data_IF_171777970278
#
_entry.id   IF_171777970278
#
_cell.length_a   1.000
_cell.length_b   1.000
_cell.length_c   1.000
_cell.angle_alpha   90.00
_cell.angle_beta   90.00
_cell.angle_gamma   90.00
#
_symmetry.space_group_name_H-M   'P 1'
#
loop_
_entity.id
_entity.type
_entity.pdbx_description
1 polymer ?
#
# COMPACT_ATOMS: atom_id res chain seq x y z
N UNK A 1 7.81 19.19 19.22
CA UNK A 1 7.92 18.21 20.28
C UNK A 1 7.44 17.00 20.09
N UNK A 2 6.86 17.09 18.60
CA UNK A 2 6.77 15.51 17.92
C UNK A 2 7.48 15.12 16.93
N UNK A 3 9.16 15.82 16.84
CA UNK A 3 10.21 15.78 15.97
C UNK A 3 10.55 14.34 15.76
N UNK A 4 10.07 13.50 16.83
CA UNK A 4 10.42 12.01 17.11
C UNK A 4 9.19 10.78 16.69
N UNK A 5 8.54 11.57 15.61
CA UNK A 5 7.18 10.80 15.29
C UNK A 5 7.10 10.68 14.03
N UNK A 6 7.49 8.69 13.48
CA UNK A 6 6.90 8.85 12.23
C UNK A 6 5.43 8.88 11.55
N UNK A 7 5.12 9.24 10.40
CA UNK A 7 3.78 9.05 10.27
C UNK A 7 4.00 8.05 8.72
N UNK A 8 2.75 7.75 8.09
CA UNK A 8 2.22 7.22 7.22
C UNK A 8 1.12 7.71 6.21
N UNK A 9 1.48 7.88 5.19
CA UNK A 9 -0.02 8.13 4.73
C UNK A 9 -0.40 6.64 3.51
N UNK A 10 -1.74 6.73 3.56
CA UNK A 10 -2.13 5.31 2.89
C UNK A 10 -3.54 6.16 1.86
N UNK A 11 -3.84 5.38 1.02
CA UNK A 11 -4.25 5.94 0.01
C UNK A 11 -5.68 4.88 -0.10
N UNK A 12 -6.56 3.95 0.81
CA UNK A 12 -7.24 3.47 0.29
C UNK A 12 -8.68 4.01 -0.11
N UNK A 13 -8.95 3.30 -1.68
CA UNK A 13 -10.20 3.75 -2.18
C UNK A 13 -11.25 2.46 -1.83
N UNK A 14 -12.56 3.53 -2.22
CA UNK A 14 -13.92 2.62 -1.32
C UNK A 14 -13.95 1.74 -2.13
N UNK A 15 -14.08 0.67 -1.68
CA UNK A 15 -14.23 -0.47 -2.31
C UNK A 15 -15.80 -1.53 -1.79
N UNK A 16 -16.79 -1.68 -2.70
CA UNK A 16 -17.99 -2.83 -2.44
C UNK A 16 -17.09 -3.42 -1.21
N UNK A 17 -18.51 -3.72 -0.02
CA UNK A 17 -18.23 -4.39 1.12
C UNK A 17 -19.64 -5.24 1.12
N UNK A 18 -19.39 -6.47 1.74
CA UNK A 18 -21.07 -7.09 2.15
C UNK A 18 -21.71 -6.09 3.08
N UNK A 19 -23.02 -5.67 2.21
CA UNK A 19 -23.85 -4.82 3.09
C UNK A 19 -23.95 -3.00 3.10
N UNK A 20 -22.55 -2.98 1.81
CA UNK A 20 -22.59 -1.46 1.80
C UNK A 20 -23.80 -1.13 0.77
N UNK A 21 -24.00 0.27 1.16
CA UNK A 21 -24.73 0.81 0.24
C UNK A 21 -23.75 1.46 -0.78
N UNK A 22 -24.55 2.16 -2.32
CA UNK A 22 -23.74 2.40 -3.74
C UNK A 22 -22.92 3.42 -3.30
N UNK A 23 -21.48 3.32 -3.25
CA UNK A 23 -20.63 4.24 -2.95
C UNK A 23 -21.53 5.96 -3.71
N UNK A 24 -21.17 6.69 -2.92
CA UNK A 24 -21.58 7.85 -3.83
C UNK A 24 -20.39 8.78 -4.93
N UNK A 25 -19.23 8.64 -4.49
CA UNK A 25 -17.79 8.93 -5.36
C UNK A 25 -17.33 8.00 -5.66
N UNK A 26 -16.54 7.62 -6.28
CA UNK A 26 -15.94 6.59 -7.21
C UNK A 26 -14.56 7.05 -8.24
N UNK A 27 -13.52 7.57 -7.03
CA UNK A 27 -12.04 7.93 -7.03
C UNK A 27 -11.20 6.71 -8.29
N UNK A 28 -11.56 7.90 -9.18
CA UNK A 28 -10.35 7.61 -10.80
C UNK A 28 -9.43 7.18 -10.66
N UNK A 29 -8.44 6.57 -11.60
CA UNK A 29 -6.83 6.46 -11.06
C UNK A 29 -6.51 7.83 -11.50
N UNK A 30 -6.72 8.70 -11.96
CA UNK A 30 -6.01 9.91 -12.48
C UNK A 30 -6.29 11.13 -11.30
N UNK A 31 -7.28 10.75 -10.67
CA UNK A 31 -7.53 11.59 -9.58
C UNK A 31 -6.50 10.95 -8.02
N UNK A 32 -6.96 9.76 -8.05
CA UNK A 32 -5.31 9.21 -6.96
C UNK A 32 -3.85 9.27 -7.21
N UNK A 33 -4.03 9.36 -8.64
CA UNK A 33 -2.30 9.36 -9.17
C UNK A 33 -2.33 10.64 -8.64
N UNK A 34 -2.81 12.29 -9.03
CA UNK A 34 -2.85 13.27 -8.57
C UNK A 34 -2.59 13.79 -7.11
N UNK A 35 -3.70 12.70 -6.71
CA UNK A 35 -3.68 12.83 -5.18
C UNK A 35 -1.85 12.62 -4.18
N UNK A 36 -1.60 11.21 -5.32
CA UNK A 36 0.21 10.83 -4.78
C UNK A 36 1.09 11.65 -5.04
N UNK A 37 0.70 12.34 -5.65
CA UNK A 37 1.65 13.55 -6.86
C UNK A 37 1.48 14.35 -5.75
N UNK A 38 0.60 15.06 -5.38
CA UNK A 38 0.45 16.48 -4.78
C UNK A 38 0.81 16.09 -3.28
N UNK A 39 1.11 14.79 -2.54
CA UNK A 39 2.03 14.50 -1.20
C UNK A 39 2.98 13.86 -1.28
N UNK A 40 3.39 13.95 -2.36
CA UNK A 40 4.89 13.57 -2.53
C UNK A 40 5.68 14.82 -2.91
N UNK A 41 5.41 15.56 -4.00
CA UNK A 41 5.81 17.09 -3.72
C UNK A 41 5.43 17.60 -2.63
N UNK A 42 4.62 17.53 -1.60
CA UNK A 42 3.87 18.27 -0.66
C UNK A 42 5.05 18.13 0.34
N UNK A 43 5.58 16.58 0.79
CA UNK A 43 6.26 16.43 1.66
C UNK A 43 7.11 14.93 1.32
N UNK A 44 8.81 15.23 0.69
CA UNK A 44 9.32 14.18 0.51
C UNK A 44 10.17 13.27 0.77
N UNK A 45 9.49 13.21 2.67
CA UNK A 45 10.22 12.47 3.58
C UNK A 45 8.81 11.46 3.85
N UNK A 46 7.68 11.85 3.74
CA UNK A 46 6.64 11.59 3.99
C UNK A 46 6.84 9.69 3.60
N UNK A 47 6.21 8.64 4.30
CA UNK A 47 5.97 7.77 3.81
C UNK A 47 4.67 7.70 3.20
N UNK A 48 4.58 6.77 1.94
CA UNK A 48 3.33 6.77 1.37
C UNK A 48 3.27 5.26 0.89
N UNK A 49 1.76 4.77 1.35
CA UNK A 49 1.69 3.75 1.74
C UNK A 49 0.42 3.02 0.20
N UNK A 50 0.35 2.11 -0.52
CA UNK A 50 -0.46 1.42 -1.41
C UNK A 50 -0.48 0.14 -1.25
N UNK A 51 -1.52 -0.37 -0.88
CA UNK A 51 -2.04 -1.40 -0.84
C UNK A 51 -2.73 -2.59 -1.79
N UNK A 52 -3.02 -3.37 -1.74
CA UNK A 52 -3.77 -4.43 -2.44
C UNK A 52 -4.96 -4.71 -2.97
N UNK A 53 -5.65 -3.30 -2.40
CA UNK A 53 -6.93 -2.70 -3.08
C UNK A 53 -6.69 -2.31 -4.77
N UNK A 54 -5.78 -2.12 -4.61
CA UNK A 54 -5.49 -1.35 -6.05
C UNK A 54 -5.25 -2.16 -7.45
N UNK A 55 -5.14 -2.09 -8.77
CA UNK A 55 -4.85 -3.25 -9.63
C UNK A 55 -3.69 -3.31 -9.93
N UNK A 56 -2.99 -4.24 -10.13
CA UNK A 56 -1.71 -4.72 -10.63
C UNK A 56 -1.34 -3.48 -11.59
N UNK A 57 -1.76 -3.32 -12.20
CA UNK A 57 -1.64 -2.19 -13.39
C UNK A 57 -1.25 -0.66 -12.88
N UNK A 58 -2.07 -0.51 -12.05
CA UNK A 58 -2.36 0.79 -11.60
C UNK A 58 -0.87 0.97 -10.54
N UNK A 59 -0.75 -0.55 -9.85
CA UNK A 59 0.26 -0.70 -8.99
C UNK A 59 1.93 0.10 -9.83
N UNK A 60 2.15 -0.81 -10.91
CA UNK A 60 3.34 -1.14 -11.28
C UNK A 60 3.45 -0.08 -11.95
N UNK A 61 2.82 1.33 -12.45
CA UNK A 61 2.53 2.15 -13.04
C UNK A 61 3.03 3.75 -12.05
N UNK A 62 2.33 2.92 -10.79
CA UNK A 62 2.25 4.64 -9.13
C UNK A 62 3.67 4.24 -8.60
N UNK A 63 4.08 2.66 -8.71
CA UNK A 63 5.38 2.60 -7.57
C UNK A 63 6.84 4.06 -8.17
N UNK A 64 6.96 4.18 -9.14
CA UNK A 64 8.31 5.14 -9.44
C UNK A 64 7.78 6.79 -9.30
N UNK A 65 6.34 7.39 -9.19
CA UNK A 65 5.75 8.09 -8.52
C UNK A 65 5.45 8.97 -7.27
N UNK A 66 6.18 7.81 -6.32
CA UNK A 66 6.44 8.29 -4.99
C UNK A 66 5.93 7.36 -4.02
N UNK A 67 5.03 6.46 -4.64
CA UNK A 67 5.00 5.29 -3.65
C UNK A 67 6.19 4.53 -2.44
N UNK A 68 6.72 4.79 -1.47
CA UNK A 68 7.58 3.96 -0.82
C UNK A 68 6.97 2.64 0.40
N UNK A 69 6.16 2.34 0.48
CA UNK A 69 5.54 1.35 1.03
C UNK A 69 4.38 0.53 0.04
N UNK A 70 4.13 -0.67 0.78
CA UNK A 70 3.41 -1.59 -0.78
C UNK A 70 2.86 -3.09 -0.12
N UNK A 71 1.77 -3.12 0.25
CA UNK A 71 0.99 -4.45 0.90
C UNK A 71 1.18 -5.40 -0.28
N UNK A 72 1.12 -6.94 0.13
CA UNK A 72 1.56 -7.79 -0.91
C UNK A 72 0.88 -9.25 -0.22
N UNK A 73 -0.13 -10.14 -1.08
CA UNK A 73 -0.34 -11.46 -0.33
C UNK A 73 -1.14 -11.19 0.61
N UNK A 74 -1.89 -9.91 0.40
CA UNK A 74 -3.05 -9.49 1.78
C UNK A 74 -4.17 -10.50 1.67
N UNK A 75 -4.54 -11.06 2.91
CA UNK A 75 -6.05 -11.83 3.27
C UNK A 75 -6.78 -10.92 3.75
N UNK A 76 -7.66 -10.38 3.36
CA UNK A 76 -8.62 -9.77 4.26
C UNK A 76 -10.26 -10.57 4.62
N UNK A 77 -9.56 -11.74 4.88
CA UNK A 77 -10.30 -12.66 5.63
C UNK A 77 -10.43 -13.08 7.01
N UNK A 78 -10.93 -12.09 7.97
CA UNK A 78 -10.49 -12.80 9.63
C UNK A 78 -9.99 -14.03 9.59
N UNK A 79 -8.74 -14.85 9.81
CA UNK A 79 -7.88 -15.99 10.05
C UNK A 79 -7.50 -16.58 8.38
N UNK A 80 -7.70 -15.52 7.60
CA UNK A 80 -7.20 -15.95 6.40
C UNK A 80 -6.56 -15.99 5.87
N UNK A 81 -5.34 -16.30 6.59
CA UNK A 81 -3.76 -17.02 6.62
C UNK A 81 -3.96 -18.37 7.14
N UNK A 82 -5.13 -18.79 8.07
CA UNK A 82 -4.97 -20.22 8.37
C UNK A 82 -5.14 -21.29 7.61
N UNK A 83 -4.68 -22.00 7.48
CA UNK A 83 -5.33 -23.40 6.45
C UNK A 83 -7.12 -23.99 6.48
N UNK A 84 -7.05 -23.58 7.77
CA UNK A 84 -8.26 -24.23 8.19
C UNK A 84 -9.50 -22.91 8.37
N UNK A 85 -8.85 -21.93 7.94
CA UNK A 85 -10.61 -21.29 7.77
C UNK A 85 -11.41 -21.45 7.50
N UNK A 86 -12.87 -20.90 8.15
CA UNK A 86 -14.37 -20.72 7.49
C UNK A 86 -13.94 -19.34 6.90
N UNK A 87 -14.70 -19.50 5.65
CA UNK A 87 -14.91 -18.77 4.97
C UNK A 87 -15.83 -17.10 5.90
N UNK A 88 -14.73 -16.24 6.15
CA UNK A 88 -15.54 -15.12 6.81
C UNK A 88 -15.50 -14.42 5.79
N UNK A 89 -16.72 -13.07 6.22
CA UNK A 89 -16.81 -12.42 5.04
C UNK A 89 -15.88 -11.50 4.78
N UNK A 90 -15.17 -11.16 3.20
CA UNK A 90 -14.00 -10.59 2.95
C UNK A 90 -14.43 -8.45 3.28
N UNK A 91 -13.25 -7.89 4.43
CA UNK A 91 -13.54 -6.86 4.72
C UNK A 91 -13.27 -5.77 3.41
N UNK A 92 -12.78 -6.12 1.94
CA UNK A 92 -12.66 -5.78 0.86
C UNK A 92 -12.35 -6.97 -0.10
N UNK A 93 -12.61 -6.43 -1.48
CA UNK A 93 -12.35 -7.58 -2.62
C UNK A 93 -10.59 -6.54 -2.85
N UNK A 94 -9.90 -7.79 -2.96
CA UNK A 94 -8.59 -7.74 -2.92
C UNK A 94 -8.30 -7.49 -5.01
N UNK A 95 -7.80 -6.52 -5.12
CA UNK A 95 -7.18 -6.39 -6.87
C UNK A 95 -6.09 -6.39 -7.40
N UNK A 96 -4.93 -6.87 -6.70
CA UNK A 96 -3.99 -7.39 -7.08
C UNK A 96 -3.44 -8.40 -6.16
N UNK A 97 -3.44 -9.69 -6.06
CA UNK A 97 -3.33 -11.00 -5.54
C UNK A 97 -2.10 -11.61 -5.81
N UNK A 98 -0.73 -10.80 -6.21
CA UNK A 98 0.51 -11.51 -6.03
C UNK A 98 1.28 -11.39 -4.84
N UNK A 99 1.56 -12.61 -4.92
CA UNK A 99 2.68 -12.76 -3.88
C UNK A 99 3.98 -12.00 -3.48
N UNK A 100 3.98 -11.63 -2.34
CA UNK A 100 5.18 -10.80 -1.64
C UNK A 100 6.46 -10.77 -2.52
N UNK A 101 6.61 -12.47 -2.88
CA UNK A 101 7.83 -12.50 -3.98
C UNK A 101 7.78 -12.26 -5.27
N UNK A 102 6.47 -12.21 -5.81
CA UNK A 102 6.36 -11.06 -7.13
C UNK A 102 6.01 -9.96 -7.32
N UNK A 103 5.65 -9.25 -5.77
CA UNK A 103 5.73 -7.71 -5.77
C UNK A 103 7.33 -7.70 -5.73
N UNK A 104 7.94 -8.26 -5.31
CA UNK A 104 9.58 -7.57 -5.13
C UNK A 104 10.15 -7.83 -6.25
N UNK A 105 10.01 -9.02 -7.32
CA UNK A 105 10.40 -9.47 -8.24
C UNK A 105 10.22 -8.02 -9.42
N UNK A 106 8.80 -7.48 -8.84
CA UNK A 106 8.49 -6.53 -9.80
C UNK A 106 9.15 -5.19 -9.58
N UNK A 107 9.36 -5.07 -8.41
CA UNK A 107 9.69 -3.83 -7.47
C UNK A 107 11.41 -4.04 -8.09
N UNK A 108 12.05 -4.82 -7.57
CA UNK A 108 13.32 -4.81 -8.27
C UNK A 108 13.68 -4.89 -10.08
N UNK A 109 12.64 -5.52 -10.35
CA UNK A 109 12.78 -5.16 -12.45
C UNK A 109 12.79 -3.38 -12.25
N UNK A 110 12.03 -2.16 -11.50
CA UNK A 110 12.20 -0.75 -12.00
C UNK A 110 13.16 -0.90 -11.50
N UNK A 111 14.10 -1.36 -10.63
CA UNK A 111 15.76 -0.16 -10.46
C UNK A 111 15.08 -0.22 -8.98
N UNK A 112 14.18 -0.84 -8.35
CA UNK A 112 14.27 -0.54 -6.63
C UNK A 112 14.97 -1.43 -5.78
N UNK A 113 15.22 -1.25 -4.29
CA UNK A 113 15.25 -2.09 -3.62
C UNK A 113 14.44 -2.88 -2.71
N UNK A 114 14.42 -3.66 -2.26
CA UNK A 114 12.66 -4.29 -1.67
C UNK A 114 13.59 -4.44 0.06
N UNK A 115 12.99 -3.75 0.61
CA UNK A 115 13.05 -3.82 2.41
C UNK A 115 11.90 -4.11 3.22
N UNK A 116 12.14 -5.09 3.93
CA UNK A 116 11.25 -6.06 4.66
C UNK A 116 11.38 -5.54 5.85
N UNK A 117 12.09 -4.80 6.54
CA UNK A 117 12.36 -4.82 8.10
C UNK A 117 13.15 -2.94 7.72
N UNK A 118 12.45 -2.18 8.22
CA UNK A 118 12.66 -1.19 8.80
C UNK A 118 12.67 -0.60 9.86
N UNK A 119 12.55 -1.36 10.75
CA UNK A 119 12.54 -1.11 12.37
C UNK A 119 13.68 -1.39 12.86
N UNK A 120 15.00 -2.21 12.06
CA UNK A 120 16.28 -2.40 12.82
C UNK A 120 17.34 -1.05 12.89
N UNK A 121 17.65 -0.64 13.72
CA UNK A 121 18.28 0.67 14.18
C UNK A 121 19.46 1.10 13.11
N UNK A 122 20.03 0.05 12.26
CA UNK A 122 20.69 -0.11 11.06
C UNK A 122 20.79 0.42 10.18
N UNK A 123 19.29 0.57 9.44
CA UNK A 123 17.94 0.67 8.70
C UNK A 123 17.44 1.72 8.33
N UNK A 124 17.33 2.35 9.71
CA UNK A 124 16.72 3.45 9.92
C UNK A 124 17.99 4.69 9.83
N UNK A 125 17.90 5.23 8.88
CA UNK A 125 19.22 6.11 8.72
C UNK A 125 19.42 7.28 9.78
N UNK A 126 20.64 7.63 10.12
CA UNK A 126 21.16 8.64 11.24
C UNK A 126 20.17 9.24 11.87
N UNK A 127 19.87 9.09 13.15
CA UNK A 127 19.07 10.20 13.96
C UNK A 127 20.17 11.02 13.96
N UNK A 128 20.13 12.42 13.31
CA UNK A 128 20.36 13.76 13.34
C UNK A 128 20.33 14.18 15.11
N UNK A 129 21.32 14.40 15.55
CA UNK A 129 20.93 14.93 16.62
C UNK A 129 21.11 16.49 16.98
#
# INVERSE_FOLDING_TARGET
KYWKSRYSISFPRLRPCAGSATIKSVMDDKQLLQLICAYRLFNGEVELSLSTRESATFRDNVIPLGITSLSAGSSTQPGGYAKSSTKALQQFEISDERSPAEMAKCVKKLGYEVVWKDWEQCLSGPLHA
#
